data_IF_097072859190
#
_entry.id   IF_097072859190
#
_cell.length_a   1.000
_cell.length_b   1.000
_cell.length_c   1.000
_cell.angle_alpha   90.00
_cell.angle_beta   90.00
_cell.angle_gamma   90.00
#
_symmetry.space_group_name_H-M   'P 1'
#
loop_
_entity.id
_entity.type
_entity.pdbx_description
1 polymer ?
#
# COMPACT_ATOMS: atom_id res chain seq x y z
N UNK A 1 -5.21 2.89 -23.50
CA UNK A 1 -4.54 3.65 -21.87
C UNK A 1 -4.56 4.89 -22.49
N UNK A 2 -5.06 6.07 -21.93
CA UNK A 2 -5.45 7.28 -22.51
C UNK A 2 -4.25 7.96 -21.55
N UNK A 3 -3.37 8.78 -22.44
CA UNK A 3 -1.79 9.55 -21.87
C UNK A 3 -2.71 9.75 -20.67
N UNK A 4 -3.43 10.44 -19.99
CA UNK A 4 -3.37 10.89 -18.69
C UNK A 4 -3.21 9.57 -17.60
N UNK A 5 -3.84 8.47 -17.94
CA UNK A 5 -4.01 6.96 -16.94
C UNK A 5 -2.46 6.40 -17.32
N UNK A 6 -1.40 6.88 -18.36
CA UNK A 6 -0.20 6.33 -18.37
C UNK A 6 0.66 7.59 -17.51
N UNK A 7 0.61 8.61 -17.63
CA UNK A 7 1.43 9.54 -16.44
C UNK A 7 0.79 9.64 -15.24
N UNK A 8 -0.53 9.18 -14.77
CA UNK A 8 -0.91 8.41 -13.55
C UNK A 8 -0.11 7.47 -12.95
N UNK A 9 0.08 5.92 -13.62
CA UNK A 9 0.60 5.16 -13.53
C UNK A 9 2.76 5.53 -13.64
N UNK A 10 2.96 5.83 -14.45
CA UNK A 10 4.32 6.59 -13.99
C UNK A 10 5.26 7.46 -13.21
N UNK A 11 3.86 8.17 -12.72
CA UNK A 11 3.70 9.31 -11.44
C UNK A 11 3.73 8.34 -10.17
N UNK A 12 2.95 7.01 -10.16
CA UNK A 12 3.05 6.47 -9.15
C UNK A 12 4.29 5.09 -8.57
N UNK A 13 4.49 4.66 -9.86
CA UNK A 13 5.61 4.39 -10.23
C UNK A 13 6.97 4.99 -9.36
N UNK A 14 7.44 6.14 -10.05
CA UNK A 14 8.29 6.96 -9.67
C UNK A 14 7.96 7.53 -8.33
N UNK A 15 6.72 7.66 -7.77
CA UNK A 15 6.64 8.14 -6.44
C UNK A 15 6.84 6.82 -5.39
N UNK A 16 6.51 5.83 -6.01
CA UNK A 16 6.89 5.01 -5.11
C UNK A 16 8.16 4.32 -5.04
N UNK A 17 9.46 4.49 -5.99
CA UNK A 17 10.66 4.24 -6.11
C UNK A 17 11.97 5.50 -5.56
N UNK A 18 10.72 6.87 -5.21
CA UNK A 18 11.58 7.52 -4.11
C UNK A 18 10.97 7.21 -2.67
N UNK A 19 9.73 6.48 -2.36
CA UNK A 19 9.56 6.39 -0.95
C UNK A 19 10.64 4.88 -0.73
N UNK A 20 10.71 4.24 -1.70
CA UNK A 20 11.71 2.96 -1.76
C UNK A 20 13.23 3.59 -1.47
N UNK A 21 13.74 4.54 -2.11
CA UNK A 21 14.95 5.34 -1.51
C UNK A 21 14.37 5.98 -0.10
N UNK A 22 14.00 6.43 0.42
CA UNK A 22 13.61 6.79 1.55
C UNK A 22 13.77 5.16 3.08
N UNK A 23 13.23 4.58 2.35
CA UNK A 23 12.78 3.68 3.41
C UNK A 23 14.34 3.05 3.55
N UNK A 24 14.94 2.65 2.26
CA UNK A 24 16.52 2.45 2.11
C UNK A 24 17.11 3.45 3.25
N UNK A 25 17.52 4.32 3.10
CA UNK A 25 17.83 5.33 3.87
C UNK A 25 17.66 5.36 5.79
N UNK A 26 16.55 5.11 6.07
CA UNK A 26 16.29 4.81 7.22
C UNK A 26 16.70 3.41 7.73
N UNK A 27 16.79 2.40 6.87
CA UNK A 27 17.02 0.88 7.43
C UNK A 27 18.50 1.13 7.33
N UNK A 28 19.24 1.66 6.31
CA UNK A 28 21.02 1.65 6.75
C UNK A 28 21.59 2.67 7.26
N UNK A 29 20.73 3.75 7.68
CA UNK A 29 21.14 5.05 8.22
C UNK A 29 20.81 5.05 9.89
N UNK A 30 19.94 4.43 10.13
CA UNK A 30 19.03 4.76 11.52
C UNK A 30 18.96 3.02 11.96
N UNK A 31 19.91 3.22 13.50
CA UNK A 31 19.64 2.29 14.47
C UNK A 31 17.93 2.09 14.99
N UNK A 32 17.14 1.08 15.33
CA UNK A 32 15.71 1.55 15.51
C UNK A 32 15.85 1.04 17.30
N UNK A 33 17.19 0.71 17.92
CA UNK A 33 17.49 0.52 19.54
C UNK A 33 18.04 2.01 19.70
N UNK A 34 18.61 2.54 19.02
CA UNK A 34 19.27 3.98 19.61
C UNK A 34 18.03 4.62 19.46
N UNK A 35 17.89 5.24 18.14
CA UNK A 35 16.44 5.68 17.95
C UNK A 35 15.16 5.34 17.78
N UNK A 36 14.29 4.92 18.44
CA UNK A 36 12.60 4.30 18.54
C UNK A 36 11.76 4.92 17.52
N UNK A 37 12.12 6.05 17.38
CA UNK A 37 11.60 6.88 16.24
C UNK A 37 12.28 6.22 14.95
N UNK A 38 12.94 5.83 14.83
CA UNK A 38 13.31 5.64 13.41
C UNK A 38 12.71 4.09 13.00
N UNK A 39 12.03 3.64 14.10
CA UNK A 39 11.22 2.40 13.51
C UNK A 39 9.87 2.40 13.10
N UNK A 40 9.40 3.67 13.92
CA UNK A 40 8.15 4.03 13.53
C UNK A 40 8.43 4.41 11.96
N UNK A 41 8.84 5.73 12.04
CA UNK A 41 9.52 6.25 10.55
C UNK A 41 9.78 4.97 9.33
N UNK A 42 9.92 4.21 9.80
CA UNK A 42 10.55 3.05 8.84
C UNK A 42 9.44 2.30 7.98
N UNK A 43 8.29 1.55 9.87
CA UNK A 43 7.40 1.58 9.21
C UNK A 43 5.99 2.25 8.64
N UNK A 44 5.94 3.30 8.99
CA UNK A 44 5.17 4.21 7.69
C UNK A 44 5.89 4.29 6.37
N UNK A 45 6.67 4.63 5.80
CA UNK A 45 7.71 4.64 5.06
C UNK A 45 7.21 3.12 4.10
N UNK A 46 7.18 1.89 5.00
CA UNK A 46 7.19 0.96 4.20
C UNK A 46 6.28 0.48 3.60
N UNK A 47 4.97 1.09 5.14
CA UNK A 47 3.50 1.13 3.99
C UNK A 47 3.39 1.46 3.24
N UNK A 48 3.78 3.30 3.30
CA UNK A 48 3.54 3.77 1.72
C UNK A 48 4.23 3.35 0.37
N UNK A 49 5.16 3.14 0.93
CA UNK A 49 6.14 2.34 -0.46
C UNK A 49 5.41 1.42 -1.11
N UNK A 50 4.52 0.53 0.09
CA UNK A 50 3.87 -0.41 -0.70
C UNK A 50 2.72 -0.33 -1.00
N UNK A 51 2.13 0.70 -0.29
CA UNK A 51 0.91 0.85 -1.21
C UNK A 51 0.80 1.67 -2.23
N UNK A 52 1.78 2.49 -2.21
CA UNK A 52 2.01 3.12 -3.61
C UNK A 52 2.49 2.35 -4.98
N UNK A 53 3.48 1.42 -4.29
CA UNK A 53 3.65 0.18 -5.22
C UNK A 53 2.67 -0.60 -6.23
N UNK A 54 1.50 -0.91 -4.96
CA UNK A 54 0.67 -2.00 -5.42
C UNK A 54 -0.82 -1.06 -6.30
N UNK A 55 -0.73 0.25 -5.64
CA UNK A 55 -2.02 1.21 -6.40
C UNK A 55 -2.05 0.99 -7.84
N UNK A 56 -1.10 1.26 -8.78
CA UNK A 56 -1.02 0.91 -10.06
C UNK A 56 -1.34 -0.05 -10.75
N UNK A 57 -0.71 -1.34 -9.94
CA UNK A 57 -1.07 -2.96 -10.07
C UNK A 57 -2.43 -3.36 -9.98
N UNK A 58 -3.22 -2.80 -9.18
CA UNK A 58 -4.73 -2.96 -8.91
C UNK A 58 -5.30 -2.29 -10.22
N UNK A 59 -5.11 -1.32 -10.29
CA UNK A 59 -5.19 -0.17 -11.71
C UNK A 59 -4.98 -1.36 -12.83
N UNK A 60 -3.81 -1.83 -13.25
CA UNK A 60 -3.54 -2.58 -14.31
C UNK A 60 -4.15 -3.68 -14.36
N UNK A 61 -4.66 -4.40 -13.02
CA UNK A 61 -5.03 -5.94 -13.17
C UNK A 61 -6.58 -5.59 -13.73
N UNK A 62 -7.03 -4.22 -13.73
CA UNK A 62 -8.68 -4.30 -14.07
C UNK A 62 -8.71 -4.04 -15.80
N UNK A 63 -7.46 -3.37 -15.84
CA UNK A 63 -7.50 -2.65 -16.95
C UNK A 63 -7.35 -3.77 -17.71
N UNK A 64 -6.48 -4.77 -17.56
CA UNK A 64 -6.01 -6.13 -18.45
C UNK A 64 -7.22 -7.21 -18.48
N UNK A 65 -8.43 -7.14 -17.52
CA UNK A 65 -9.28 -8.20 -17.60
C UNK A 65 -10.48 -7.22 -18.14
N UNK A 66 -10.46 -5.44 -18.20
CA UNK A 66 -11.43 -5.13 -18.90
C UNK A 66 -11.31 -5.38 -21.00
N UNK A 67 -10.54 -5.51 -21.34
CA UNK A 67 -9.65 -6.12 -22.61
C UNK A 67 -9.40 -4.39 -22.89
N UNK A 68 -8.28 -3.99 -22.43
CA UNK A 68 -8.02 -2.77 -22.24
C UNK A 68 -8.71 -1.31 -22.43
N UNK A 69 -10.00 -1.37 -22.26
CA UNK A 69 -11.13 -0.40 -21.86
C UNK A 69 -10.95 0.43 -19.77
N UNK A 70 -10.80 1.52 -19.79
CA UNK A 70 -10.96 2.30 -18.64
C UNK A 70 -11.89 2.52 -18.52
N UNK A 71 -12.65 2.22 -17.20
CA UNK A 71 -13.36 2.92 -16.35
C UNK A 71 -13.68 3.88 -15.59
N UNK A 72 -14.58 4.75 -15.35
CA UNK A 72 -15.05 5.64 -14.21
C UNK A 72 -14.87 5.05 -12.86
N UNK A 73 -14.47 5.33 -12.17
CA UNK A 73 -13.92 4.66 -10.65
C UNK A 73 -13.31 3.58 -10.39
N UNK A 74 -12.16 2.86 -11.89
CA UNK A 74 -11.65 2.07 -11.65
C UNK A 74 -10.16 2.27 -10.81
N UNK A 75 -9.47 3.79 -10.88
CA UNK A 75 -8.67 4.45 -10.06
C UNK A 75 -8.87 4.94 -8.74
N UNK A 76 -10.57 5.10 -8.48
CA UNK A 76 -10.68 4.95 -6.87
C UNK A 76 -10.67 3.82 -6.12
N UNK A 77 -11.28 2.71 -6.83
CA UNK A 77 -11.13 1.69 -6.20
C UNK A 77 -9.67 0.88 -6.09
N UNK A 78 -8.69 1.43 -7.60
CA UNK A 78 -6.85 1.00 -7.11
C UNK A 78 -6.56 1.75 -6.07
N UNK A 79 -6.76 3.35 -5.92
CA UNK A 79 -6.37 3.76 -4.88
C UNK A 79 -7.14 3.35 -3.34
N UNK A 80 -8.10 2.97 -3.31
CA UNK A 80 -8.86 2.54 -2.06
C UNK A 80 -7.44 0.75 -1.18
N UNK A 81 -7.93 0.15 -2.75
CA UNK A 81 -7.24 -1.22 -2.19
C UNK A 81 -5.51 -1.23 -2.51
N UNK A 82 -5.50 -0.12 -2.54
CA UNK A 82 -3.66 0.28 -1.90
C UNK A 82 -3.38 0.92 -0.55
N UNK A 83 -4.44 1.95 -0.44
CA UNK A 83 -4.30 2.46 0.67
C UNK A 83 -4.87 1.30 1.90
N UNK A 84 -5.67 0.03 1.76
CA UNK A 84 -5.62 -1.09 2.49
C UNK A 84 -4.47 -1.66 2.02
N UNK A 85 -3.73 -2.11 1.94
CA UNK A 85 -2.55 -2.94 1.69
C UNK A 85 -1.33 -2.11 2.48
N UNK A 86 -1.03 -0.84 2.13
CA UNK A 86 -0.08 0.07 3.09
C UNK A 86 -0.78 0.27 4.24
N UNK A 87 -2.16 0.34 4.32
CA UNK A 87 -2.79 0.19 5.96
C UNK A 87 -2.53 -0.80 7.00
N UNK A 88 -2.40 -1.93 6.26
CA UNK A 88 -2.04 -3.22 6.87
C UNK A 88 -0.65 -3.26 6.95
N UNK A 89 0.20 -3.27 5.99
CA UNK A 89 1.80 -3.28 6.37
C UNK A 89 2.38 -2.29 7.39
N UNK A 90 1.86 -1.31 7.06
CA UNK A 90 1.83 0.06 8.22
C UNK A 90 1.70 -1.10 9.91
N UNK A 91 0.68 -1.50 10.11
CA UNK A 91 -0.35 -1.88 10.75
C UNK A 91 0.87 -2.64 11.76
N UNK A 92 1.02 -3.80 10.93
CA UNK A 92 1.87 -5.55 10.56
C UNK A 92 3.43 -5.30 11.23
N UNK A 93 3.89 -4.28 10.57
CA UNK A 93 5.34 -3.77 11.07
C UNK A 93 4.93 -2.81 12.54
N UNK A 94 4.41 -2.23 12.70
CA UNK A 94 4.36 -1.40 14.18
C UNK A 94 4.17 -2.46 15.20
N UNK A 95 3.28 -3.49 14.99
CA UNK A 95 2.59 -4.58 15.96
C UNK A 95 4.02 -5.60 15.97
N UNK A 96 5.11 -5.57 15.00
CA UNK A 96 6.22 -6.23 15.07
C UNK A 96 7.10 -5.91 15.33
N UNK A 97 7.69 -4.19 15.72
CA UNK A 97 8.26 -3.09 16.12
C UNK A 97 7.85 -3.61 17.60
N UNK A 98 6.80 -3.23 18.14
CA UNK A 98 6.13 -3.50 19.48
C UNK A 98 6.81 -4.58 20.21
N UNK A 99 6.70 -6.03 19.14
CA UNK A 99 6.86 -7.16 19.75
C UNK A 99 5.00 -7.92 20.09
N UNK A 100 4.10 -7.16 19.75
CA UNK A 100 3.22 -8.20 20.03
C UNK A 100 2.09 -8.57 19.00
N UNK A 101 2.55 -8.87 17.81
CA UNK A 101 2.80 -9.64 16.92
C UNK A 101 2.37 -10.76 16.78
N UNK A 102 0.88 -11.42 16.87
CA UNK A 102 1.00 -12.67 16.44
C UNK A 102 0.07 -13.23 14.90
N UNK A 103 0.09 -14.11 14.79
CA UNK A 103 -0.25 -14.52 13.32
C UNK A 103 -1.71 -14.40 13.65
N UNK A 104 -2.30 -14.70 14.53
CA UNK A 104 -4.13 -14.73 14.75
C UNK A 104 -4.25 -13.03 14.37
N UNK A 105 -3.60 -12.15 15.01
CA UNK A 105 -4.09 -11.02 14.83
C UNK A 105 -4.25 -10.41 13.36
N UNK A 106 -2.99 -11.27 12.23
CA UNK A 106 -2.66 -10.48 11.00
C UNK A 106 -3.88 -11.39 10.16
N UNK A 107 -4.50 -12.35 10.43
CA UNK A 107 -5.40 -13.25 10.12
C UNK A 107 -6.48 -12.41 9.91
N UNK A 108 -7.02 -11.67 11.45
CA UNK A 108 -8.10 -10.93 11.94
C UNK A 108 -7.88 -9.54 11.18
N UNK A 109 -6.86 -8.88 11.34
CA UNK A 109 -6.72 -7.41 10.48
C UNK A 109 -7.08 -7.74 9.03
N UNK A 110 -6.25 -9.06 8.30
CA UNK A 110 -6.64 -9.22 6.99
C UNK A 110 -8.44 -9.32 6.64
N UNK A 111 -9.29 -10.15 7.71
CA UNK A 111 -10.24 -10.32 7.69
C UNK A 111 -11.36 -9.22 7.94
N UNK A 112 -11.05 -8.00 8.36
CA UNK A 112 -11.60 -7.07 8.73
C UNK A 112 -11.46 -6.51 7.33
N UNK A 113 -10.11 -5.62 6.76
CA UNK A 113 -9.69 -5.01 5.41
C UNK A 113 -10.47 -6.08 4.43
N UNK A 114 -10.73 -7.12 4.81
CA UNK A 114 -11.86 -8.09 3.32
C UNK A 114 -12.90 -7.52 3.51
N UNK A 115 -13.76 -8.16 4.26
CA UNK A 115 -14.79 -7.78 4.92
C UNK A 115 -15.28 -6.05 4.50
N UNK A 116 -14.77 -4.70 4.98
CA UNK A 116 -14.45 -3.25 4.35
C UNK A 116 -14.51 -3.17 3.22
N UNK A 117 -13.53 -3.83 2.80
CA UNK A 117 -13.66 -3.98 1.01
C UNK A 117 -14.59 -4.51 0.21
N UNK A 118 -15.42 -5.49 0.81
CA UNK A 118 -16.22 -6.14 0.58
C UNK A 118 -17.25 -5.40 0.38
N UNK A 119 -18.12 -4.37 1.73
CA UNK A 119 -18.90 -3.66 2.04
C UNK A 119 -19.00 -2.61 1.16
N UNK A 120 -17.47 -1.85 1.29
CA UNK A 120 -17.39 -0.81 0.22
C UNK A 120 -17.55 -1.06 -1.55
N UNK A 121 -17.83 -1.97 -1.98
CA UNK A 121 -17.69 -2.36 -3.31
C UNK A 121 -19.17 -2.81 -3.84
N UNK A 122 -20.32 -3.37 -2.58
CA UNK A 122 -21.60 -3.83 -3.07
C UNK A 122 -22.60 -2.63 -2.75
N UNK A 123 -22.14 -1.51 -2.47
CA UNK A 123 -22.86 -0.32 -2.12
C UNK A 123 -23.04 0.37 -3.89
N UNK A 124 -22.34 -0.13 -4.76
CA UNK A 124 -22.75 0.24 -5.88
C UNK A 124 -22.19 -0.83 -7.31
#
# INVERSE_FOLDING_TARGET
MEARDRLTNLGLFAAAGVVWLLVGLVVFTRDPRLDPGAGFLGAALMGLAIGLTVMPLFWLSVFSRHRRVAFRGDWLRAVRRGAWVGVVVLVLVVLRLQGVFDPAIALFILGMVLIAEAALSAER
#
